data_IF_797311972584
#
_entry.id   IF_797311972584
#
_cell.length_a   1.000
_cell.length_b   1.000
_cell.length_c   1.000
_cell.angle_alpha   90.00
_cell.angle_beta   90.00
_cell.angle_gamma   90.00
#
_symmetry.space_group_name_H-M   'P 1'
#
loop_
_entity.id
_entity.type
_entity.pdbx_description
1 polymer ?
#
# COMPACT_ATOMS: atom_id res chain seq x y z
N UNK A 1 7.49 -47.43 14.81
CA UNK A 1 6.22 -47.33 15.23
C UNK A 1 5.78 -46.32 15.00
N UNK A 2 5.07 -45.39 14.37
CA UNK A 2 4.79 -44.16 15.04
C UNK A 2 3.87 -44.22 15.74
N UNK A 3 4.01 -42.85 16.42
CA UNK A 3 2.75 -42.69 17.22
C UNK A 3 2.86 -41.37 16.78
N UNK A 4 1.52 -40.62 16.60
CA UNK A 4 0.35 -39.94 16.26
C UNK A 4 0.32 -38.74 18.10
N UNK A 5 1.21 -38.00 17.62
CA UNK A 5 1.15 -36.77 18.50
C UNK A 5 -0.58 -35.90 18.25
N UNK A 6 -1.38 -35.85 18.82
CA UNK A 6 -2.52 -34.83 18.23
C UNK A 6 -2.65 -33.61 19.02
N UNK A 7 -1.47 -32.72 18.11
CA UNK A 7 -1.85 -31.01 18.91
C UNK A 7 -2.97 -30.47 18.69
N UNK A 8 -3.44 -29.44 19.58
CA UNK A 8 -4.55 -28.94 19.43
C UNK A 8 -4.91 -28.75 18.26
N UNK A 9 -6.09 -28.20 17.55
CA UNK A 9 -6.60 -27.85 16.17
C UNK A 9 -6.10 -26.48 16.00
N UNK A 10 -5.61 -25.40 17.32
CA UNK A 10 -5.62 -24.18 17.28
C UNK A 10 -4.10 -24.04 16.99
N UNK A 11 -3.49 -25.12 16.78
CA UNK A 11 -2.33 -24.48 16.82
C UNK A 11 -1.65 -25.08 15.17
N UNK A 12 -0.88 -24.00 14.94
CA UNK A 12 -0.41 -23.87 13.32
C UNK A 12 0.87 -24.11 13.57
N UNK A 13 1.33 -25.34 12.95
CA UNK A 13 3.12 -25.18 13.59
C UNK A 13 3.92 -25.09 11.63
N UNK A 14 5.03 -24.12 12.08
CA UNK A 14 5.43 -23.59 11.13
C UNK A 14 7.30 -24.18 10.51
N UNK A 15 7.61 -24.30 12.22
CA UNK A 15 9.14 -25.13 12.18
C UNK A 15 9.07 -25.81 13.55
N UNK A 16 10.24 -26.55 13.31
CA UNK A 16 10.39 -27.24 14.78
C UNK A 16 12.10 -26.72 14.72
N UNK A 17 12.66 -27.00 15.70
CA UNK A 17 13.70 -26.87 16.36
C UNK A 17 14.61 -27.99 17.39
N UNK A 18 15.73 -28.48 18.19
CA UNK A 18 16.01 -28.60 18.46
C UNK A 18 17.34 -27.86 19.88
N UNK A 19 16.81 -27.68 21.17
CA UNK A 19 17.66 -26.68 22.13
C UNK A 19 19.13 -27.71 22.15
N UNK A 20 19.96 -27.06 22.67
CA UNK A 20 20.95 -28.09 23.78
C UNK A 20 20.60 -28.79 24.80
N UNK A 21 19.75 -28.47 25.53
CA UNK A 21 19.17 -29.03 26.85
C UNK A 21 17.79 -30.09 26.67
N UNK A 22 17.92 -29.97 25.00
CA UNK A 22 16.76 -31.57 24.52
C UNK A 22 15.52 -30.90 24.44
N UNK A 23 15.17 -29.96 24.20
CA UNK A 23 13.68 -29.43 24.22
C UNK A 23 13.25 -28.57 22.94
N UNK A 24 12.11 -29.25 22.34
CA UNK A 24 11.93 -28.75 21.35
C UNK A 24 11.13 -27.26 21.09
N UNK A 25 11.37 -27.00 20.18
CA UNK A 25 10.63 -25.73 19.86
C UNK A 25 10.33 -25.61 19.01
N UNK A 26 8.83 -25.28 18.93
CA UNK A 26 7.79 -25.38 17.77
C UNK A 26 7.30 -23.94 17.46
N UNK A 27 7.22 -22.93 16.40
CA UNK A 27 6.64 -22.38 16.00
C UNK A 27 5.08 -22.04 15.82
N UNK A 28 4.43 -21.28 16.58
CA UNK A 28 2.57 -21.65 16.02
C UNK A 28 2.67 -20.22 15.52
N UNK A 29 2.24 -20.37 13.94
CA UNK A 29 1.70 -19.74 13.78
C UNK A 29 0.14 -19.38 13.79
N UNK A 30 -0.16 -20.09 14.54
CA UNK A 30 -2.00 -20.34 14.91
C UNK A 30 -2.34 -19.02 15.64
N UNK A 31 -3.48 -18.93 16.63
CA UNK A 31 -3.69 -17.37 17.08
C UNK A 31 -2.86 -17.04 18.09
N UNK A 32 -2.07 -18.27 18.62
CA UNK A 32 -0.97 -17.81 20.15
C UNK A 32 0.09 -16.86 19.08
N UNK A 33 0.31 -17.21 18.49
CA UNK A 33 1.81 -16.74 17.80
C UNK A 33 2.82 -16.79 18.23
N UNK A 34 3.18 -17.86 19.29
CA UNK A 34 4.39 -18.21 19.48
C UNK A 34 5.48 -19.50 19.56
N UNK A 35 6.24 -19.23 20.12
CA UNK A 35 7.27 -20.33 20.29
C UNK A 35 6.55 -21.24 21.70
N UNK A 36 6.73 -22.48 21.38
CA UNK A 36 5.99 -23.37 22.16
C UNK A 36 7.40 -24.38 22.60
N UNK A 37 7.28 -24.63 24.00
CA UNK A 37 8.71 -25.27 24.43
C UNK A 37 8.64 -26.89 25.11
N UNK A 38 8.52 -27.69 24.39
CA UNK A 38 8.61 -29.06 24.93
C UNK A 38 9.51 -29.75 25.41
N UNK A 39 9.94 -30.79 26.75
CA UNK A 39 10.47 -31.32 27.25
C UNK A 39 10.11 -32.97 26.88
N UNK A 40 11.08 -33.42 27.75
CA UNK A 40 10.65 -34.94 27.88
C UNK A 40 10.94 -35.31 26.55
N UNK A 41 11.77 -34.94 25.48
CA UNK A 41 11.76 -35.64 23.87
C UNK A 41 12.23 -37.19 23.96
N UNK A 42 12.67 -37.37 24.65
CA UNK A 42 13.43 -39.19 24.94
C UNK A 42 12.39 -39.76 25.41
N UNK A 43 11.76 -38.93 26.12
CA UNK A 43 10.03 -39.56 26.94
C UNK A 43 9.06 -40.10 25.56
N UNK A 44 8.12 -41.13 25.98
CA UNK A 44 7.59 -41.82 25.37
C UNK A 44 5.89 -40.86 25.08
N UNK A 45 6.06 -39.47 25.74
CA UNK A 45 5.24 -38.13 25.63
C UNK A 45 5.95 -37.21 25.90
N UNK A 46 6.62 -36.30 25.04
CA UNK A 46 6.78 -35.16 24.94
C UNK A 46 5.77 -34.27 26.15
N UNK A 47 6.26 -33.08 26.60
CA UNK A 47 4.99 -32.41 27.64
C UNK A 47 5.20 -30.82 26.51
N UNK A 48 4.51 -30.06 26.56
CA UNK A 48 4.76 -28.39 26.75
C UNK A 48 4.81 -27.88 28.22
N UNK A 49 5.87 -27.32 28.10
CA UNK A 49 6.89 -26.63 29.69
C UNK A 49 6.45 -25.22 29.70
N UNK A 50 6.40 -24.87 28.67
CA UNK A 50 6.37 -22.97 28.36
C UNK A 50 5.80 -22.44 27.17
N UNK A 51 6.04 -21.20 26.41
CA UNK A 51 6.17 -20.86 25.61
C UNK A 51 7.10 -19.68 25.66
N UNK A 52 7.35 -18.93 24.21
CA UNK A 52 8.42 -17.47 24.28
C UNK A 52 7.55 -16.49 23.21
N UNK A 53 7.11 -15.44 23.35
CA UNK A 53 6.52 -14.73 22.68
C UNK A 53 5.36 -14.40 23.89
N UNK A 54 4.92 -13.18 23.01
CA UNK A 54 3.46 -12.74 24.06
C UNK A 54 2.02 -13.64 23.25
N UNK A 55 1.10 -13.85 24.26
CA UNK A 55 0.20 -14.62 23.04
C UNK A 55 -0.23 -13.44 22.07
N UNK A 56 -0.75 -14.43 21.36
CA UNK A 56 -1.51 -13.64 20.11
C UNK A 56 -0.72 -12.76 19.77
N UNK A 57 1.00 -12.62 19.50
CA UNK A 57 2.31 -12.02 19.33
C UNK A 57 2.12 -10.63 18.92
N UNK A 58 1.74 -10.22 17.18
CA UNK A 58 1.61 -8.54 17.37
C UNK A 58 -0.35 -8.18 17.22
N UNK A 59 -0.93 -8.88 17.03
CA UNK A 59 -2.34 -9.30 17.14
C UNK A 59 -2.94 -8.59 18.66
N UNK A 60 -2.18 -9.36 19.50
CA UNK A 60 -2.00 -9.72 21.16
C UNK A 60 -2.06 -8.31 21.92
N UNK A 61 -2.38 -7.75 23.06
CA UNK A 61 -1.72 -7.20 23.78
C UNK A 61 -3.13 -5.77 23.51
N UNK A 62 -2.94 -5.01 24.67
CA UNK A 62 -3.99 -3.52 24.52
C UNK A 62 -3.90 -2.73 22.95
N UNK A 63 -2.83 -3.05 22.30
CA UNK A 63 -2.35 -2.46 21.00
C UNK A 63 -2.64 -3.60 20.05
N UNK A 64 -3.40 -3.52 19.81
CA UNK A 64 -3.03 -5.12 18.14
C UNK A 64 -2.54 -4.42 17.15
N UNK A 65 -1.48 -4.87 16.29
CA UNK A 65 -1.06 -4.11 15.62
C UNK A 65 0.21 -4.05 15.96
N UNK A 66 0.51 -3.33 16.67
CA UNK A 66 1.84 -2.13 17.80
C UNK A 66 3.27 -3.43 17.66
N UNK A 67 4.12 -3.01 16.64
CA UNK A 67 5.36 -3.85 17.39
C UNK A 67 6.38 -3.58 18.38
N UNK A 68 6.14 -4.73 18.98
CA UNK A 68 7.04 -4.89 20.93
C UNK A 68 7.94 -5.88 20.09
N UNK A 69 8.44 -6.06 21.52
CA UNK A 69 9.12 -7.13 21.89
C UNK A 69 8.47 -8.65 22.27
N UNK A 70 9.25 -9.34 21.72
CA UNK A 70 8.42 -10.82 21.79
C UNK A 70 7.06 -10.78 20.98
N UNK A 71 6.50 -10.00 20.29
CA UNK A 71 5.28 -10.12 19.72
C UNK A 71 5.39 -10.44 18.08
N UNK A 72 5.56 -11.28 17.97
CA UNK A 72 5.83 -12.39 16.80
C UNK A 72 5.05 -11.71 15.71
N UNK A 73 5.14 -11.78 14.58
CA UNK A 73 3.79 -12.39 13.24
C UNK A 73 4.13 -13.03 12.12
N UNK A 74 3.49 -14.65 12.57
CA UNK A 74 3.70 -15.64 11.85
C UNK A 74 5.15 -15.95 12.06
N UNK A 75 5.48 -16.51 13.25
CA UNK A 75 7.11 -17.20 13.36
C UNK A 75 7.02 -17.88 12.55
N UNK A 76 8.08 -17.96 11.95
CA UNK A 76 8.84 -19.50 11.06
C UNK A 76 10.02 -19.89 11.30
N UNK A 77 10.63 -20.06 12.13
CA UNK A 77 11.77 -19.91 12.53
C UNK A 77 12.27 -20.24 14.44
N UNK A 78 12.79 -21.21 14.84
CA UNK A 78 12.86 -20.26 16.65
C UNK A 78 14.45 -21.41 16.23
N UNK A 79 14.85 -21.06 17.58
CA UNK A 79 15.99 -21.85 18.12
C UNK A 79 16.67 -21.43 18.97
N UNK A 80 17.94 -21.70 19.67
CA UNK A 80 18.83 -21.19 20.36
C UNK A 80 20.57 -21.27 20.50
N UNK A 81 21.13 -20.89 21.01
CA UNK A 81 22.69 -20.44 20.22
C UNK A 81 23.10 -21.03 21.90
N UNK A 82 24.60 -21.24 22.03
CA UNK A 82 25.40 -21.89 23.24
C UNK A 82 25.28 -21.48 24.16
N UNK A 83 24.75 -20.10 24.25
CA UNK A 83 24.53 -19.10 25.26
C UNK A 83 23.32 -19.34 25.72
N UNK A 84 22.24 -19.93 24.99
CA UNK A 84 21.35 -20.10 25.58
C UNK A 84 20.11 -18.74 25.61
N UNK A 85 20.81 -18.01 24.08
CA UNK A 85 20.11 -16.79 23.72
C UNK A 85 18.93 -17.24 22.67
N UNK A 86 17.48 -16.68 22.98
CA UNK A 86 16.57 -17.28 21.65
C UNK A 86 16.79 -16.28 20.51
N UNK A 87 16.71 -16.83 19.34
CA UNK A 87 16.43 -16.42 17.80
C UNK A 87 15.00 -17.21 17.61
N UNK A 88 14.59 -15.80 16.80
CA UNK A 88 13.02 -16.13 16.10
C UNK A 88 13.04 -15.49 14.79
N UNK A 89 12.39 -15.90 14.10
CA UNK A 89 12.16 -15.59 12.45
C UNK A 89 10.59 -15.12 12.15
N UNK A 90 10.28 -14.15 12.22
CA UNK A 90 8.99 -13.90 11.73
C UNK A 90 8.81 -13.70 9.99
N UNK A 91 7.42 -14.32 9.42
CA UNK A 91 7.57 -13.61 7.76
C UNK A 91 6.60 -12.97 7.43
N UNK A 92 5.32 -12.27 8.29
CA UNK A 92 4.29 -11.73 8.60
C UNK A 92 3.15 -12.36 7.71
N UNK A 93 1.93 -11.99 7.81
CA UNK A 93 0.66 -13.04 7.25
C UNK A 93 0.00 -12.41 5.74
N UNK A 94 0.74 -11.58 5.09
CA UNK A 94 0.59 -11.24 3.50
C UNK A 94 1.46 -11.84 2.66
N UNK A 95 1.06 -11.48 1.63
CA UNK A 95 2.37 -11.93 0.50
C UNK A 95 3.71 -10.85 0.38
N UNK A 96 3.59 -9.66 1.26
CA UNK A 96 4.81 -8.72 0.97
C UNK A 96 4.87 -9.37 2.49
N UNK A 97 4.78 -9.63 3.27
CA UNK A 97 4.82 -9.53 4.77
C UNK A 97 6.31 -9.25 5.03
N UNK A 98 7.60 -9.71 4.15
CA UNK A 98 9.34 -9.10 4.65
C UNK A 98 9.01 -10.19 5.97
N UNK A 99 10.30 -9.87 6.20
CA UNK A 99 11.00 -10.95 7.53
C UNK A 99 11.51 -10.49 8.55
N UNK A 100 11.40 -10.51 9.78
CA UNK A 100 11.88 -9.81 10.89
C UNK A 100 12.64 -10.91 11.69
N UNK A 101 13.97 -10.86 12.04
CA UNK A 101 14.77 -11.55 13.03
C UNK A 101 14.76 -11.06 13.99
N UNK A 102 15.00 -12.01 15.20
CA UNK A 102 14.90 -10.95 16.44
C UNK A 102 16.01 -12.08 17.17
N UNK A 103 16.37 -11.03 18.22
CA UNK A 103 18.27 -12.29 18.98
C UNK A 103 17.39 -11.81 20.47
N UNK A 104 16.82 -12.53 21.57
CA UNK A 104 16.51 -12.21 23.03
C UNK A 104 17.90 -12.89 23.33
N UNK A 105 18.63 -12.57 24.77
CA UNK A 105 19.01 -12.83 26.26
C UNK A 105 18.09 -14.35 26.73
N UNK A 106 18.71 -15.16 27.52
CA UNK A 106 18.03 -16.44 27.67
C UNK A 106 16.54 -15.90 29.29
N UNK A 107 17.35 -14.68 29.87
CA UNK A 107 16.04 -14.06 30.26
C UNK A 107 14.90 -13.30 29.40
N UNK A 108 14.78 -13.09 28.06
CA UNK A 108 13.85 -13.07 27.16
C UNK A 108 14.06 -11.06 27.23
N UNK A 109 15.26 -10.81 27.65
CA UNK A 109 15.62 -8.93 26.92
C UNK A 109 15.45 -9.15 25.51
N UNK A 110 14.98 -8.01 24.52
CA UNK A 110 15.37 -8.08 23.50
C UNK A 110 17.26 -7.91 23.28
N UNK A 111 17.75 -8.46 22.40
CA UNK A 111 19.06 -7.81 21.76
C UNK A 111 19.08 -7.06 20.74
N UNK A 112 18.62 -7.41 19.47
CA UNK A 112 18.29 -7.09 18.50
C UNK A 112 17.67 -7.58 17.92
N UNK A 113 16.83 -6.29 17.26
CA UNK A 113 16.11 -6.73 15.51
C UNK A 113 16.58 -6.49 14.55
N UNK A 114 16.35 -7.44 13.38
CA UNK A 114 16.70 -7.29 12.03
C UNK A 114 15.84 -7.05 11.35
N UNK A 115 15.12 -6.37 10.31
CA UNK A 115 14.00 -6.86 9.34
C UNK A 115 15.29 -6.82 8.04
N UNK A 116 13.80 -8.06 7.25
CA UNK A 116 14.45 -7.99 6.00
C UNK A 116 13.91 -6.96 4.98
N UNK A 117 13.58 -7.75 3.95
CA UNK A 117 12.78 -6.73 2.90
C UNK A 117 11.35 -6.65 3.38
N UNK A 118 10.40 -5.68 3.37
CA UNK A 118 9.21 -5.01 2.98
C UNK A 118 8.56 -5.14 1.56
N UNK A 119 7.86 -5.90 1.30
CA UNK A 119 7.42 -5.12 -0.10
C UNK A 119 6.21 -4.22 -0.04
N UNK A 120 7.00 -3.14 0.19
CA UNK A 120 6.25 -1.99 0.42
C UNK A 120 5.55 -1.45 -0.80
N UNK A 121 6.36 -1.51 -2.02
CA UNK A 121 5.69 -0.94 -3.41
C UNK A 121 5.55 0.59 -3.08
N UNK A 122 4.27 1.01 -3.02
CA UNK A 122 3.90 2.59 -2.63
C UNK A 122 2.99 2.46 -1.65
N UNK A 123 4.13 3.44 -0.41
CA UNK A 123 3.77 4.05 0.79
C UNK A 123 2.78 6.17 0.57
N UNK A 124 2.55 5.91 1.18
CA UNK A 124 2.10 7.00 1.77
C UNK A 124 2.02 7.98 2.94
N UNK A 125 2.41 9.11 2.98
CA UNK A 125 2.74 10.17 4.31
C UNK A 125 1.51 10.85 5.27
N UNK A 126 1.16 10.74 6.10
CA UNK A 126 -0.12 11.37 7.27
C UNK A 126 0.22 12.86 6.77
N UNK A 127 -0.25 13.64 5.65
CA UNK A 127 -0.02 15.07 5.63
C UNK A 127 0.05 16.06 6.41
N UNK A 128 -1.09 15.85 7.45
CA UNK A 128 -1.33 16.32 8.61
C UNK A 128 -0.51 15.86 10.20
N UNK A 129 0.17 15.20 9.95
CA UNK A 129 1.25 14.64 10.92
C UNK A 129 2.25 15.00 10.65
N UNK A 130 2.96 14.49 9.79
CA UNK A 130 4.19 14.33 8.95
C UNK A 130 4.81 13.68 9.87
N UNK A 131 4.24 12.57 10.80
CA UNK A 131 4.94 11.73 11.76
C UNK A 131 4.62 10.59 10.76
N UNK A 132 3.88 9.95 10.41
CA UNK A 132 3.40 8.77 9.73
C UNK A 132 3.44 8.69 8.19
N UNK A 133 4.12 7.23 8.04
CA UNK A 133 3.55 6.72 6.17
C UNK A 133 3.53 5.25 6.98
N UNK A 134 2.10 5.23 5.61
CA UNK A 134 1.06 4.10 5.88
C UNK A 134 1.46 3.79 4.19
N UNK A 135 2.09 2.24 4.54
CA UNK A 135 1.95 1.38 2.98
C UNK A 135 0.83 0.45 2.98
N UNK A 136 0.34 -0.30 2.19
CA UNK A 136 -0.68 -1.72 1.94
C UNK A 136 -0.75 -2.28 3.67
N UNK A 137 0.16 -2.83 4.32
CA UNK A 137 -0.36 -3.01 5.57
C UNK A 137 0.60 -2.80 6.62
N UNK A 138 1.44 -1.76 6.63
CA UNK A 138 2.60 -1.21 7.87
C UNK A 138 2.37 0.37 7.72
N UNK A 139 2.50 0.54 8.68
CA UNK A 139 2.62 2.11 9.71
C UNK A 139 3.73 2.19 9.79
N UNK A 140 4.74 2.84 9.37
CA UNK A 140 6.32 3.78 10.03
C UNK A 140 6.10 4.73 10.59
N UNK A 141 6.66 5.42 11.36
CA UNK A 141 7.03 6.52 12.19
C UNK A 141 8.38 7.05 11.55
N UNK A 142 8.13 8.22 11.04
CA UNK A 142 8.64 9.10 10.17
C UNK A 142 9.49 10.11 11.16
N UNK A 143 10.52 10.84 11.20
CA UNK A 143 11.18 12.16 11.65
C UNK A 143 12.31 12.13 10.67
N UNK A 144 12.49 13.31 10.19
CA UNK A 144 13.13 13.89 8.78
C UNK A 144 14.52 14.26 9.34
N UNK A 145 14.27 14.92 10.45
CA UNK A 145 15.38 15.70 10.90
C UNK A 145 16.45 14.44 11.60
N UNK A 146 16.15 13.46 11.43
CA UNK A 146 17.74 11.97 11.73
C UNK A 146 18.19 11.92 10.34
N UNK A 147 19.12 11.46 10.28
CA UNK A 147 19.96 11.34 9.39
C UNK A 147 19.34 10.08 8.10
N UNK A 148 19.85 10.18 7.07
CA UNK A 148 19.25 9.21 6.34
C UNK A 148 19.62 7.63 6.76
N UNK A 149 18.62 6.94 6.41
CA UNK A 149 18.59 5.41 7.18
C UNK A 149 18.23 5.41 8.43
N UNK A 150 18.19 6.36 9.31
CA UNK A 150 17.38 6.50 10.50
C UNK A 150 15.63 7.11 10.93
N UNK A 151 15.58 7.50 9.52
CA UNK A 151 14.83 8.62 9.25
C UNK A 151 13.43 7.63 9.53
N UNK A 152 12.86 6.36 10.02
CA UNK A 152 12.03 5.49 9.48
C UNK A 152 11.55 4.38 10.82
N UNK A 153 11.13 4.22 11.48
CA UNK A 153 11.21 3.01 12.45
C UNK A 153 9.55 2.29 12.22
N UNK A 154 9.51 0.79 11.79
CA UNK A 154 8.35 -0.10 11.79
C UNK A 154 7.41 0.16 13.07
N UNK A 155 6.52 0.88 12.71
CA UNK A 155 5.32 0.92 14.73
C UNK A 155 4.55 -0.16 14.13
N UNK A 156 3.83 -0.34 13.23
CA UNK A 156 2.75 -1.31 13.34
C UNK A 156 2.35 -1.49 12.34
N UNK A 157 1.89 -2.93 12.44
CA UNK A 157 0.85 -3.72 10.85
C UNK A 157 -0.24 -3.81 11.37
N UNK A 158 -0.58 -3.34 10.07
CA UNK A 158 -1.94 -3.02 9.85
C UNK A 158 -3.27 -3.80 9.38
N UNK A 159 -2.86 -5.11 9.04
CA UNK A 159 -3.77 -6.15 8.61
C UNK A 159 -3.86 -7.14 9.93
N UNK A 160 -4.66 -7.63 10.32
CA UNK A 160 -5.00 -8.57 11.41
C UNK A 160 -6.37 -9.92 10.95
N UNK A 161 -5.26 -10.65 10.08
CA UNK A 161 -5.97 -12.05 9.72
C UNK A 161 -7.32 -12.92 10.74
N UNK A 162 -6.93 -12.92 11.86
CA UNK A 162 -7.64 -13.34 13.44
C UNK A 162 -8.97 -12.43 13.30
N UNK A 163 -8.49 -11.39 13.39
CA UNK A 163 -10.43 -10.36 13.21
C UNK A 163 -10.88 -10.17 11.98
N UNK A 164 -10.20 -9.85 11.04
CA UNK A 164 -10.50 -9.79 9.79
C UNK A 164 -10.17 -10.92 8.92
N UNK A 165 -10.45 -12.60 8.75
CA UNK A 165 -9.89 -13.07 7.69
C UNK A 165 -10.59 -13.25 6.51
N UNK A 166 -11.28 -12.02 5.50
CA UNK A 166 -12.08 -11.72 4.90
C UNK A 166 -11.42 -10.76 4.64
N UNK A 167 -10.45 -10.00 4.70
CA UNK A 167 -9.95 -8.88 4.48
C UNK A 167 -8.87 -8.82 2.93
N UNK A 168 -9.41 -8.19 2.44
CA UNK A 168 -8.74 -8.53 0.86
C UNK A 168 -7.75 -8.07 0.74
N UNK A 169 -6.46 -7.55 1.64
CA UNK A 169 -4.87 -7.54 1.79
C UNK A 169 -4.61 -9.23 1.95
N UNK A 170 -5.23 -9.72 2.61
CA UNK A 170 -4.89 -11.04 2.93
C UNK A 170 -5.27 -11.71 1.66
N UNK A 171 -6.25 -12.03 0.92
CA UNK A 171 -6.39 -12.35 -0.23
C UNK A 171 -6.08 -12.29 -2.00
N UNK A 172 -6.11 -10.85 -2.15
CA UNK A 172 -5.28 -10.19 -3.53
C UNK A 172 -3.80 -9.68 -3.07
N UNK A 173 -4.03 -8.82 -4.19
CA UNK A 173 -1.89 -8.55 -4.34
C UNK A 173 -2.24 -6.96 -4.38
N UNK A 174 -2.11 -6.66 -3.17
CA UNK A 174 -2.23 -5.35 -3.05
C UNK A 174 -1.02 -4.72 -3.03
N UNK A 175 -0.73 -3.37 -3.77
CA UNK A 175 0.28 -2.76 -4.22
C UNK A 175 0.52 -1.08 -4.01
N UNK A 176 -0.06 -0.39 -4.45
CA UNK A 176 -0.54 0.81 -3.80
C UNK A 176 -0.95 1.64 -2.54
N UNK A 177 -0.85 2.33 -1.79
CA UNK A 177 -1.21 2.69 -0.18
C UNK A 177 -1.53 4.35 -0.81
N UNK A 178 -3.23 4.69 -0.18
CA UNK A 178 -2.67 5.97 0.11
C UNK A 178 -3.32 6.54 1.22
N UNK A 179 -2.68 7.33 2.30
CA UNK A 179 -3.67 7.44 3.16
C UNK A 179 -4.20 9.42 3.20
N UNK A 180 -4.82 9.75 3.98
CA UNK A 180 -5.97 10.53 4.07
C UNK A 180 -7.05 11.13 5.07
N UNK A 181 -7.11 12.46 5.53
CA UNK A 181 -8.17 12.55 6.83
C UNK A 181 -9.08 13.14 6.02
N UNK A 182 -10.11 12.47 6.05
CA UNK A 182 -11.53 13.03 5.48
C UNK A 182 -12.37 13.50 6.39
N UNK A 183 -12.60 14.74 6.71
CA UNK A 183 -13.25 15.12 8.03
C UNK A 183 -12.91 14.86 9.48
N UNK A 184 -11.28 14.72 9.22
CA UNK A 184 -10.81 14.76 10.22
C UNK A 184 -10.53 13.03 10.92
N UNK A 185 -11.14 12.19 9.58
CA UNK A 185 -11.65 10.79 10.10
C UNK A 185 -10.13 9.99 9.31
N UNK A 186 -9.12 9.20 9.85
CA UNK A 186 -8.33 8.13 8.92
C UNK A 186 -9.30 7.26 8.05
N UNK A 187 -8.57 7.77 6.85
CA UNK A 187 -8.56 6.57 6.07
C UNK A 187 -7.43 5.90 4.94
N UNK A 188 -7.54 5.18 5.01
CA UNK A 188 -6.30 4.14 4.12
C UNK A 188 -6.86 3.48 2.77
N UNK A 189 -6.76 4.01 1.78
CA UNK A 189 -7.08 3.45 0.68
C UNK A 189 -6.14 2.37 0.03
N UNK A 190 -6.40 1.55 -0.67
CA UNK A 190 -5.62 0.53 -1.18
C UNK A 190 -5.61 -0.27 -2.48
N UNK A 191 -4.92 0.03 -3.30
CA UNK A 191 -5.05 -0.90 -4.95
C UNK A 191 -4.45 -1.89 -5.11
N UNK A 192 -4.34 -2.08 -5.84
CA UNK A 192 -4.12 -3.18 -6.95
C UNK A 192 -2.92 -2.71 -7.87
N UNK A 193 -2.00 -4.04 -8.20
CA UNK A 193 -0.94 -3.30 -9.54
C UNK A 193 -1.26 -2.80 -10.90
N UNK A 194 -2.95 -2.96 -10.90
CA UNK A 194 -3.60 -2.56 -12.00
C UNK A 194 -4.50 -1.70 -11.82
N UNK A 195 -4.89 -1.41 -10.95
CA UNK A 195 -5.65 -0.62 -10.41
C UNK A 195 -7.02 -1.18 -10.77
N UNK A 196 -7.04 -2.82 -10.83
CA UNK A 196 -8.40 -3.34 -10.87
C UNK A 196 -9.49 -2.91 -9.43
N UNK A 197 -8.67 -3.11 -8.40
CA UNK A 197 -9.86 -2.90 -7.10
C UNK A 197 -9.19 -1.62 -6.24
N UNK A 198 -10.17 -1.40 -5.77
CA UNK A 198 -9.63 -0.06 -4.67
C UNK A 198 -10.20 -0.53 -2.80
N UNK A 199 -9.88 -0.92 -2.12
CA UNK A 199 -10.44 -1.04 -0.60
C UNK A 199 -10.25 0.20 0.10
N UNK A 200 -11.05 0.31 0.95
CA UNK A 200 -11.35 1.75 1.93
C UNK A 200 -10.75 0.96 3.12
N UNK A 201 -10.33 1.34 4.17
CA UNK A 201 -9.95 1.11 5.34
C UNK A 201 -10.06 2.32 6.63
N UNK A 202 -10.86 2.19 7.64
CA UNK A 202 -11.10 2.98 8.63
C UNK A 202 -10.40 2.27 9.87
N UNK A 203 -10.01 3.38 10.85
CA UNK A 203 -9.39 3.23 12.04
C UNK A 203 -10.31 3.49 13.31
N UNK A 204 -10.29 2.43 13.99
CA UNK A 204 -10.58 2.74 15.64
C UNK A 204 -9.71 2.16 16.58
N UNK A 205 -8.70 3.17 17.19
CA UNK A 205 -7.74 2.94 18.05
C UNK A 205 -8.00 2.34 19.83
N UNK A 206 -9.17 2.23 19.57
CA UNK A 206 -9.93 1.94 20.88
C UNK A 206 -10.26 0.52 20.84
N UNK A 207 -10.74 0.10 19.71
CA UNK A 207 -11.00 -1.05 19.61
C UNK A 207 -10.02 -2.12 18.74
N UNK A 208 -9.65 -1.56 17.81
CA UNK A 208 -8.59 -1.90 16.55
C UNK A 208 -7.10 -2.21 16.94
N UNK A 209 -7.05 -1.05 18.13
CA UNK A 209 -5.22 -0.74 18.21
C UNK A 209 -4.79 0.16 16.65
N UNK A 210 -3.68 -0.57 16.23
CA UNK A 210 -3.37 -0.23 15.46
C UNK A 210 -3.57 -0.96 13.59
N UNK A 211 -5.01 -1.85 13.87
CA UNK A 211 -5.39 -2.67 12.82
C UNK A 211 -6.14 -1.55 12.35
N UNK A 212 -6.33 -1.64 10.67
CA UNK A 212 -6.95 -1.34 9.55
C UNK A 212 -8.14 -1.99 9.58
N UNK A 213 -9.70 -1.11 10.19
CA UNK A 213 -10.63 -1.86 9.68
C UNK A 213 -10.98 -2.59 7.89
N UNK A 214 -11.31 -2.69 7.56
CA UNK A 214 -11.83 -3.35 5.66
C UNK A 214 -13.16 -2.35 6.40
N UNK A 215 -13.81 -1.16 5.25
CA UNK A 215 -14.91 -0.50 5.60
C UNK A 215 -15.71 -0.35 3.96
N UNK A 216 -14.46 -0.58 2.76
CA UNK A 216 -15.51 -0.29 1.87
C UNK A 216 -14.48 -1.55 0.60
N UNK A 217 -14.94 -1.93 -0.20
CA UNK A 217 -14.49 -2.66 -1.19
C UNK A 217 -15.25 -2.74 -2.53
N UNK A 218 -14.20 -2.14 -3.58
CA UNK A 218 -14.93 -2.04 -4.99
C UNK A 218 -13.81 -2.48 -5.81
N UNK A 219 -14.06 -3.90 -6.93
CA UNK A 219 -13.73 -5.01 -7.83
C UNK A 219 -14.19 -4.41 -9.18
N UNK A 220 -13.68 -4.56 -9.90
CA UNK A 220 -13.93 -4.92 -11.76
C UNK A 220 -13.69 -6.33 -11.57
N UNK A 221 -12.42 -6.81 -11.40
CA UNK A 221 -11.58 -8.29 -11.58
C UNK A 221 -11.10 -8.90 -10.42
N UNK A 222 -11.85 -9.94 -10.03
CA UNK A 222 -11.44 -11.12 -9.31
C UNK A 222 -10.49 -12.52 -9.79
N UNK A 223 -10.14 -12.11 -10.49
CA UNK A 223 -9.49 -13.33 -11.08
C UNK A 223 -8.35 -13.64 -10.48
N UNK A 224 -8.47 -15.02 -10.42
CA UNK A 224 -7.80 -15.80 -9.16
C UNK A 224 -7.72 -15.77 -7.47
N UNK A 225 -8.92 -14.95 -7.16
CA UNK A 225 -9.58 -15.64 -5.88
C UNK A 225 -10.39 -16.93 -6.01
N UNK A 226 -10.76 -17.50 -5.05
CA UNK A 226 -11.87 -18.34 -4.86
C UNK A 226 -13.22 -17.96 -5.51
N UNK A 227 -13.71 -19.23 -5.83
CA UNK A 227 -15.23 -18.65 -6.78
C UNK A 227 -16.02 -18.01 -5.88
N UNK A 228 -16.31 -18.34 -4.65
CA UNK A 228 -17.11 -18.27 -3.52
C UNK A 228 -16.39 -16.85 -2.43
N UNK A 229 -15.35 -16.14 -2.91
CA UNK A 229 -14.86 -15.18 -2.18
C UNK A 229 -14.60 -13.69 -3.34
N UNK A 230 -15.40 -12.76 -2.21
CA UNK A 230 -15.48 -12.48 -1.32
C UNK A 230 -16.66 -13.40 -0.62
N UNK A 231 -17.20 -13.55 0.35
CA UNK A 231 -18.42 -14.22 0.80
C UNK A 231 -19.95 -13.34 0.85
N UNK A 232 -20.78 -14.18 0.21
CA UNK A 232 -21.84 -13.87 -0.27
C UNK A 232 -22.14 -12.45 -1.18
N UNK A 233 -20.94 -12.40 -2.12
CA UNK A 233 -20.81 -11.69 -3.63
C UNK A 233 -22.05 -12.03 -4.44
N UNK A 234 -22.59 -10.38 -4.68
CA UNK A 234 -23.97 -11.29 -5.52
C UNK A 234 -23.67 -11.48 -7.15
N UNK A 235 -24.11 -12.12 -7.90
CA UNK A 235 -24.12 -11.95 -9.68
C UNK A 235 -25.25 -10.68 -10.26
N UNK A 236 -25.21 -10.39 -10.51
CA UNK A 236 -23.90 -9.77 -11.65
C UNK A 236 -22.67 -9.49 -11.02
N UNK A 237 -21.17 -9.50 -11.76
CA UNK A 237 -20.11 -9.11 -11.06
C UNK A 237 -20.12 -7.59 -10.50
N UNK A 238 -20.53 -6.73 -10.82
CA UNK A 238 -20.36 -5.11 -10.46
C UNK A 238 -20.84 -5.12 -9.20
N UNK A 239 -20.14 -4.47 -8.07
CA UNK A 239 -20.81 -4.03 -7.54
C UNK A 239 -20.04 -3.32 -6.74
N UNK A 240 -20.15 -3.05 -5.22
CA UNK A 240 -19.62 -2.00 -4.30
C UNK A 240 -19.98 -2.99 -3.19
N UNK A 241 -19.09 -3.34 -2.26
CA UNK A 241 -19.24 -4.11 -0.48
C UNK A 241 -18.92 -2.47 0.34
N UNK A 242 -20.02 -2.45 1.02
CA UNK A 242 -19.74 -1.27 2.51
C UNK A 242 -19.90 -2.20 3.44
N UNK A 243 -19.21 -1.92 4.39
CA UNK A 243 -19.14 -2.49 6.08
C UNK A 243 -20.51 -1.86 7.10
N UNK A 244 -22.01 -1.46 6.72
CA UNK A 244 -22.67 -0.88 6.35
C UNK A 244 -22.73 -0.90 8.62
N UNK A 245 -22.81 -2.00 8.94
CA UNK A 245 -23.05 -2.75 10.42
C UNK A 245 -21.58 -2.46 10.96
N UNK A 246 -20.48 -1.78 10.74
CA UNK A 246 -19.23 -1.62 11.19
C UNK A 246 -18.83 -2.54 11.52
N UNK A 247 -19.05 -3.94 11.41
CA UNK A 247 -18.03 -4.88 11.74
C UNK A 247 -16.91 -5.28 11.43
N UNK A 248 -16.53 -4.78 9.94
CA UNK A 248 -15.49 -5.45 9.00
C UNK A 248 -15.60 -6.55 8.44
N UNK A 249 -17.22 -7.21 8.39
CA UNK A 249 -16.64 -8.60 8.06
C UNK A 249 -18.05 -8.33 6.52
N UNK A 250 -17.70 -9.50 5.64
CA UNK A 250 -18.77 -9.06 4.34
C UNK A 250 -20.15 -10.06 4.99
N UNK A 251 -21.51 -8.86 4.44
CA UNK A 251 -22.54 -9.66 4.89
C UNK A 251 -23.23 -9.48 3.32
N UNK A 252 -24.40 -10.15 2.83
CA UNK A 252 -25.26 -10.55 2.00
C UNK A 252 -26.20 -8.89 1.80
N UNK A 253 -26.22 -7.77 2.63
CA UNK A 253 -27.34 -6.55 2.80
C UNK A 253 -26.10 -5.70 2.90
N UNK A 254 -25.25 -5.72 2.24
CA UNK A 254 -23.82 -4.76 2.62
C UNK A 254 -23.60 -4.37 1.17
N UNK A 255 -23.98 -5.47 0.00
CA UNK A 255 -23.44 -5.39 -1.29
C UNK A 255 -24.73 -3.93 -2.15
N UNK A 256 -23.87 -3.70 -3.02
CA UNK A 256 -24.87 -2.52 -3.83
C UNK A 256 -24.19 -2.97 -5.04
N UNK A 257 -25.37 -3.97 -6.14
CA UNK A 257 -25.06 -3.82 -7.52
C UNK A 257 -24.81 -2.35 -8.17
N UNK A 258 -23.89 -2.56 -9.10
CA UNK A 258 -23.84 -1.33 -9.79
C UNK A 258 -24.09 -1.67 -11.60
N UNK A 259 -25.19 -0.95 -12.14
CA UNK A 259 -25.27 -1.10 -13.20
C UNK A 259 -24.43 -1.01 -14.48
N UNK A 260 -23.17 -0.30 -14.45
CA UNK A 260 -21.98 0.09 -14.96
C UNK A 260 -20.59 0.17 -13.95
N UNK A 261 -19.67 -0.74 -14.75
CA UNK A 261 -18.31 0.00 -14.56
C UNK A 261 -18.10 1.01 -15.92
N UNK A 262 -17.40 1.98 -14.70
CA UNK A 262 -17.34 3.66 -15.14
C UNK A 262 -16.03 3.50 -16.08
N UNK A 263 -15.06 2.48 -16.25
CA UNK A 263 -13.42 2.49 -15.73
C UNK A 263 -12.20 1.96 -15.57
N UNK A 264 -11.36 1.66 -15.58
CA UNK A 264 -10.27 1.66 -14.74
C UNK A 264 -9.46 3.04 -15.50
N UNK A 265 -8.08 3.06 -14.62
CA UNK A 265 -7.97 2.69 -13.27
C UNK A 265 -8.64 3.69 -12.22
N UNK A 266 -8.62 3.06 -10.97
CA UNK A 266 -9.42 3.28 -9.51
C UNK A 266 -7.93 3.71 -8.83
N UNK A 267 -8.46 4.95 -8.81
CA UNK A 267 -7.85 5.80 -7.25
C UNK A 267 -8.69 6.90 -6.37
N UNK A 268 -8.22 7.06 -5.18
CA UNK A 268 -8.67 7.77 -4.31
C UNK A 268 -7.86 9.11 -4.34
N UNK A 269 -8.97 10.04 -4.05
CA UNK A 269 -8.10 11.76 -4.03
C UNK A 269 -8.40 11.65 -2.22
N UNK A 270 -7.67 13.17 -2.13
CA UNK A 270 -7.37 13.35 -0.78
C UNK A 270 -8.55 13.74 -0.09
N UNK A 271 -9.22 14.24 -0.59
CA UNK A 271 -10.72 14.76 -0.14
C UNK A 271 -11.88 12.99 0.02
N UNK A 272 -11.22 12.15 -0.45
CA UNK A 272 -11.89 10.77 -0.13
C UNK A 272 -12.87 9.92 -1.78
N UNK A 273 -12.64 11.09 -2.78
CA UNK A 273 -13.24 11.20 -4.09
C UNK A 273 -12.50 9.67 -4.65
N UNK A 274 -13.28 8.61 -4.84
CA UNK A 274 -12.88 7.12 -5.52
C UNK A 274 -12.81 7.19 -7.11
N UNK A 275 -11.89 7.54 -7.84
CA UNK A 275 -11.89 7.74 -9.55
C UNK A 275 -11.55 6.83 -10.13
N UNK A 276 -12.24 6.67 -11.60
CA UNK A 276 -11.93 6.00 -12.43
C UNK A 276 -12.16 6.51 -13.41
N UNK A 277 -11.04 5.94 -14.51
CA UNK A 277 -10.89 6.07 -15.91
C UNK A 277 -11.00 5.95 -16.59
N UNK A 278 -11.72 5.91 -17.63
CA UNK A 278 -12.58 5.33 -19.32
C UNK A 278 -11.65 6.32 -20.36
N UNK A 279 -11.40 5.55 -21.56
CA UNK A 279 -10.70 6.50 -22.64
C UNK A 279 -11.54 7.84 -22.87
N UNK A 280 -12.96 7.87 -22.61
CA UNK A 280 -13.54 8.91 -22.90
C UNK A 280 -14.07 10.16 -21.75
N UNK A 281 -13.80 9.67 -20.50
CA UNK A 281 -14.08 10.29 -19.43
C UNK A 281 -13.15 9.77 -18.36
N UNK A 282 -13.23 11.25 -16.89
CA UNK A 282 -12.89 10.63 -16.04
C UNK A 282 -14.30 10.58 -14.70
N UNK A 283 -14.20 9.44 -13.92
CA UNK A 283 -15.84 9.50 -13.80
C UNK A 283 -15.52 9.63 -11.95
N UNK A 284 -15.59 10.36 -10.91
CA UNK A 284 -15.18 10.63 -9.24
C UNK A 284 -16.50 10.20 -8.69
N UNK A 285 -16.52 9.12 -7.85
CA UNK A 285 -18.04 9.06 -7.07
C UNK A 285 -17.02 9.63 -5.54
N UNK A 286 -18.07 10.97 -4.81
CA UNK A 286 -17.66 11.43 -3.89
C UNK A 286 -17.49 11.04 -3.05
N UNK A 287 -17.09 11.00 -1.50
CA UNK A 287 -17.10 10.93 -0.33
C UNK A 287 -18.81 11.37 0.37
N UNK A 288 -19.23 11.05 0.88
CA UNK A 288 -20.91 11.29 1.18
C UNK A 288 -20.74 11.55 2.50
N UNK A 289 -20.89 10.14 3.43
CA UNK A 289 -21.00 10.61 5.17
C UNK A 289 -19.81 9.66 5.87
N UNK A 290 -20.12 9.92 6.72
CA UNK A 290 -19.68 8.54 7.76
C UNK A 290 -21.16 8.36 8.55
N UNK A 291 -21.26 7.32 8.67
CA UNK A 291 -22.22 6.52 9.21
C UNK A 291 -22.30 7.17 10.99
N UNK A 292 -23.11 6.44 11.72
CA UNK A 292 -22.90 6.69 12.89
C UNK A 292 -22.12 5.63 13.89
N UNK A 293 -21.62 4.36 13.13
CA UNK A 293 -20.64 3.99 13.48
C UNK A 293 -19.02 4.05 13.21
N UNK A 294 -19.17 5.33 12.34
CA UNK A 294 -17.68 5.94 11.58
C UNK A 294 -17.13 5.52 10.55
N UNK A 295 -18.42 4.49 9.87
CA UNK A 295 -18.25 3.46 8.77
C UNK A 295 -18.41 5.07 7.26
N UNK A 296 -17.26 4.97 6.21
CA UNK A 296 -17.06 6.25 5.39
C UNK A 296 -18.10 5.38 3.63
N UNK A 297 -19.00 6.29 3.71
CA UNK A 297 -20.18 5.96 2.48
C UNK A 297 -19.47 6.53 1.31
N UNK A 298 -20.03 6.41 0.26
CA UNK A 298 -19.70 7.04 -1.24
C UNK A 298 -21.53 6.88 -2.02
N UNK A 299 -21.77 8.26 -3.06
CA UNK A 299 -22.61 8.64 -3.51
C UNK A 299 -22.32 7.80 -4.67
N UNK A 300 -22.35 6.95 -4.88
CA UNK A 300 -22.27 6.33 -6.08
C UNK A 300 -23.43 5.99 -7.11
N UNK A 301 -24.41 6.71 -6.72
CA UNK A 301 -25.84 7.19 -7.60
C UNK A 301 -25.69 8.31 -8.09
N UNK A 302 -24.43 9.27 -7.55
CA UNK A 302 -24.49 10.77 -8.14
C UNK A 302 -22.87 10.91 -8.74
N UNK A 303 -22.62 10.60 -9.40
CA UNK A 303 -20.79 10.65 -10.19
C UNK A 303 -20.52 11.89 -10.42
N UNK A 304 -19.10 12.49 -9.98
CA UNK A 304 -18.88 13.31 -10.98
C UNK A 304 -18.19 12.98 -12.20
N UNK A 305 -18.49 13.64 -13.25
CA UNK A 305 -18.02 13.37 -14.86
C UNK A 305 -17.25 14.17 -15.29
N UNK A 306 -15.96 14.36 -16.25
CA UNK A 306 -15.06 14.93 -16.72
C UNK A 306 -14.59 14.51 -17.58
N UNK A 307 -15.09 14.91 -18.91
CA UNK A 307 -15.12 14.79 -20.26
C UNK A 307 -13.50 14.28 -21.21
N UNK A 308 -13.06 13.72 -21.60
CA UNK A 308 -11.94 13.54 -22.36
C UNK A 308 -11.82 14.53 -23.17
N UNK A 309 -10.77 15.51 -22.65
CA UNK A 309 -10.78 17.04 -23.64
C UNK A 309 -10.23 16.61 -25.08
N UNK A 310 -10.63 17.62 -25.93
CA UNK A 310 -10.10 17.52 -27.35
C UNK A 310 -8.51 17.36 -27.70
N UNK A 311 -7.62 17.77 -26.80
CA UNK A 311 -6.09 16.97 -27.50
C UNK A 311 -5.79 15.98 -27.04
N UNK A 312 -7.05 15.26 -26.75
CA UNK A 312 -6.48 13.13 -26.55
C UNK A 312 -7.73 12.68 -27.56
N UNK A 313 -7.04 11.47 -27.89
CA UNK A 313 -8.27 10.94 -28.82
C UNK A 313 -8.34 9.70 -27.39
N UNK A 314 -7.38 9.06 -26.30
CA UNK A 314 -7.90 8.07 -25.47
C UNK A 314 -7.38 9.29 -24.35
N UNK A 315 -8.25 8.91 -22.93
CA UNK A 315 -8.20 9.89 -21.81
C UNK A 315 -7.56 7.91 -21.04
N UNK A 316 -6.22 8.27 -19.98
CA UNK A 316 -5.45 7.03 -19.57
C UNK A 316 -5.08 7.63 -18.03
N UNK A 317 -5.01 8.98 -17.91
CA UNK A 317 -5.02 9.12 -16.48
C UNK A 317 -5.61 10.85 -15.88
N UNK A 318 -5.70 10.53 -14.46
CA UNK A 318 -6.92 12.07 -14.34
C UNK A 318 -6.22 12.53 -12.79
N UNK A 319 -5.91 13.96 -12.74
CA UNK A 319 -5.77 14.39 -10.86
C UNK A 319 -6.99 15.56 -11.20
N UNK A 320 -7.45 16.20 -10.42
CA UNK A 320 -8.22 17.44 -9.90
C UNK A 320 -7.83 17.91 -8.80
N UNK A 321 -7.19 19.48 -9.04
CA UNK A 321 -6.63 20.16 -7.44
C UNK A 321 -7.93 20.79 -7.66
N UNK A 322 -9.01 20.48 -6.77
CA UNK A 322 -10.02 21.29 -6.08
C UNK A 322 -9.81 22.55 -6.24
N UNK A 323 -8.66 23.09 -4.86
CA UNK A 323 -8.23 23.99 -4.45
C UNK A 323 -8.49 25.52 -5.49
N UNK A 324 -7.84 24.61 -6.11
CA UNK A 324 -7.51 25.87 -7.61
C UNK A 324 -8.23 25.76 -8.95
N UNK A 325 -9.19 24.41 -8.64
CA UNK A 325 -10.09 24.29 -9.86
C UNK A 325 -9.68 24.09 -11.17
N UNK A 326 -8.74 23.34 -10.88
CA UNK A 326 -7.33 22.99 -12.32
C UNK A 326 -7.70 21.55 -12.52
N UNK A 327 -8.22 20.31 -13.79
CA UNK A 327 -8.19 19.16 -14.01
C UNK A 327 -6.99 18.84 -15.06
N UNK A 328 -6.22 17.97 -14.52
CA UNK A 328 -4.83 17.74 -15.81
C UNK A 328 -5.69 16.13 -16.22
N UNK A 329 -5.50 15.96 -17.69
CA UNK A 329 -5.69 14.82 -18.10
C UNK A 329 -4.48 14.50 -18.91
N UNK A 330 -3.70 13.18 -18.57
CA UNK A 330 -2.70 12.08 -18.99
C UNK A 330 -3.50 11.31 -19.88
N UNK A 331 -2.76 11.47 -20.99
CA UNK A 331 -3.72 10.40 -22.51
C UNK A 331 -2.78 9.81 -23.70
N UNK A 332 -3.16 9.38 -24.93
CA UNK A 332 -2.65 9.74 -25.96
C UNK A 332 -3.38 10.91 -27.10
N UNK A 333 -2.83 10.93 -28.32
CA UNK A 333 -3.71 11.33 -29.29
C UNK A 333 -3.13 10.67 -30.46
N UNK A 334 -2.99 11.13 -31.58
CA UNK A 334 -2.93 10.83 -33.36
C UNK A 334 -1.77 10.44 -33.26
N UNK A 335 -1.02 11.35 -32.81
CA UNK A 335 0.89 11.52 -33.08
C UNK A 335 1.67 10.79 -32.08
N UNK A 336 0.90 10.59 -31.12
CA UNK A 336 1.72 10.49 -29.47
C UNK A 336 1.25 9.75 -29.02
N UNK A 337 1.27 8.06 -28.88
CA UNK A 337 0.83 7.25 -28.00
C UNK A 337 2.05 6.21 -27.68
N UNK A 338 1.59 6.03 -26.38
CA UNK A 338 2.16 4.75 -25.50
C UNK A 338 2.03 3.52 -25.88
N UNK A 339 2.77 2.31 -25.34
CA UNK A 339 2.25 0.70 -25.20
C UNK A 339 0.63 0.60 -24.66
N UNK A 340 0.23 0.12 -25.01
CA UNK A 340 -1.56 0.11 -24.85
C UNK A 340 -1.77 -0.46 -23.53
N UNK A 341 -0.48 -1.27 -22.16
CA UNK A 341 -0.82 -1.31 -21.02
C UNK A 341 -0.03 -0.26 -20.55
N UNK A 342 0.73 1.00 -20.83
CA UNK A 342 1.23 1.90 -19.79
C UNK A 342 0.02 2.70 -19.25
N UNK A 343 -0.08 2.78 -18.01
CA UNK A 343 -1.11 3.98 -17.19
C UNK A 343 -1.63 5.40 -17.91
N UNK A 344 -0.94 6.02 -18.85
CA UNK A 344 -0.29 7.00 -18.74
C UNK A 344 0.28 7.55 -20.26
N UNK A 345 -0.57 8.23 -20.77
CA UNK A 345 -0.06 8.52 -22.12
C UNK A 345 1.06 9.85 -22.33
N UNK A 346 2.05 9.87 -23.29
CA UNK A 346 3.14 10.81 -23.55
C UNK A 346 2.48 12.13 -23.65
N UNK A 347 0.91 12.53 -23.49
CA UNK A 347 0.42 13.55 -24.04
C UNK A 347 -0.42 14.12 -22.68
N UNK A 348 0.06 15.71 -21.93
CA UNK A 348 -0.79 15.88 -20.75
C UNK A 348 -0.97 17.30 -21.14
N UNK A 349 -2.55 17.64 -20.42
CA UNK A 349 -3.25 18.68 -20.77
C UNK A 349 -3.48 19.53 -19.17
N UNK A 350 -3.49 20.58 -18.97
CA UNK A 350 -4.39 21.09 -17.79
C UNK A 350 -5.27 22.42 -18.25
N UNK A 351 -6.45 21.87 -17.66
CA UNK A 351 -7.26 22.68 -17.88
C UNK A 351 -7.74 23.64 -16.08
N UNK A 352 -8.47 25.06 -16.32
CA UNK A 352 -8.55 25.81 -15.33
C UNK A 352 -10.16 25.92 -15.48
N UNK A 353 -10.82 26.12 -14.14
CA UNK A 353 -12.41 25.93 -13.93
C UNK A 353 -13.30 24.92 -14.72
N UNK A 354 -12.10 23.90 -14.37
CA UNK A 354 -12.49 21.85 -14.24
C UNK A 354 -14.12 21.73 -13.62
N UNK A 355 -14.55 22.68 -12.75
CA UNK A 355 -15.95 22.52 -12.03
C UNK A 355 -17.14 23.67 -12.83
N UNK A 356 -16.36 23.99 -13.73
CA UNK A 356 -17.80 25.27 -14.72
C UNK A 356 -18.05 24.53 -16.17
N UNK A 357 -19.14 24.53 -16.72
CA UNK A 357 -19.59 24.22 -17.85
C UNK A 357 -18.50 24.62 -19.53
N UNK A 358 -17.78 25.53 -19.13
CA UNK A 358 -16.46 25.62 -19.94
C UNK A 358 -15.38 26.13 -19.56
N UNK A 359 -14.71 24.64 -19.25
CA UNK A 359 -13.26 24.60 -18.96
C UNK A 359 -12.32 25.27 -19.88
N UNK A 360 -11.19 25.79 -19.45
CA UNK A 360 -10.32 26.72 -19.96
C UNK A 360 -9.00 25.71 -20.40
N UNK A 361 -8.31 25.50 -21.43
CA UNK A 361 -6.44 25.43 -21.96
C UNK A 361 -5.79 26.17 -21.14
N UNK A 362 -5.49 25.66 -19.93
CA UNK A 362 -3.55 26.43 -20.01
C UNK A 362 -2.98 26.45 -20.42
N UNK A 363 -2.50 24.61 -20.75
CA UNK A 363 -1.19 24.22 -21.72
C UNK A 363 -1.73 22.83 -22.20
N UNK A 364 -1.14 22.34 -22.88
CA UNK A 364 -0.56 20.84 -23.66
C UNK A 364 0.19 21.01 -24.03
N UNK A 365 1.25 19.48 -23.57
CA UNK A 365 2.69 19.57 -23.58
C UNK A 365 2.53 17.69 -24.09
N UNK A 366 3.78 17.31 -24.54
CA UNK A 366 4.06 16.46 -25.45
C UNK A 366 5.21 16.03 -24.16
N UNK A 367 5.17 14.99 -23.30
CA UNK A 367 6.24 14.26 -22.54
C UNK A 367 7.18 14.08 -23.09
N UNK A 368 8.66 14.07 -23.12
CA UNK A 368 9.80 13.11 -23.46
C UNK A 368 9.31 11.87 -23.18
N UNK A 369 9.26 10.95 -24.17
CA UNK A 369 9.27 9.34 -24.10
C UNK A 369 9.97 8.54 -25.22
N UNK A 370 10.49 7.57 -25.11
CA UNK A 370 10.99 6.30 -25.91
C UNK A 370 10.09 5.25 -26.00
N UNK A 371 9.15 4.84 -26.88
CA UNK A 371 8.49 3.29 -26.40
C UNK A 371 9.08 2.22 -27.23
N UNK A 372 10.45 2.37 -27.42
CA UNK A 372 11.05 1.29 -28.22
C UNK A 372 11.60 0.63 -26.95
N UNK A 373 11.58 -0.82 -27.00
CA UNK A 373 11.75 -1.87 -26.17
C UNK A 373 10.61 -2.53 -26.05
N UNK A 374 11.00 -3.68 -25.39
CA UNK A 374 9.78 -4.67 -24.54
C UNK A 374 9.60 -4.34 -23.53
N UNK A 375 7.97 -4.09 -23.21
CA UNK A 375 7.43 -4.15 -22.18
C UNK A 375 7.92 -3.07 -21.08
N UNK A 376 9.09 -3.46 -20.00
CA UNK A 376 9.39 -2.69 -18.94
C UNK A 376 10.56 -1.74 -19.44
N UNK A 377 11.41 -2.24 -20.36
CA UNK A 377 12.15 -1.43 -20.97
C UNK A 377 11.83 0.12 -21.83
N UNK A 378 10.73 -0.23 -21.92
CA UNK A 378 10.35 1.03 -22.66
C UNK A 378 10.63 2.76 -21.43
N UNK A 379 11.25 3.58 -21.68
CA UNK A 379 11.43 5.05 -21.52
C UNK A 379 9.68 5.65 -21.75
N UNK A 380 8.41 5.13 -21.08
CA UNK A 380 7.47 6.14 -21.42
C UNK A 380 6.94 6.63 -19.65
N UNK A 381 6.01 7.69 -19.65
CA UNK A 381 5.78 8.12 -18.42
C UNK A 381 4.58 7.33 -17.85
N UNK A 382 4.91 6.52 -16.41
CA UNK A 382 4.27 5.85 -16.05
C UNK A 382 3.03 6.80 -14.96
N UNK A 383 3.05 7.50 -14.38
CA UNK A 383 2.16 8.37 -13.52
C UNK A 383 2.80 9.62 -13.61
N UNK A 384 1.88 10.49 -12.92
CA UNK A 384 1.83 11.72 -12.31
C UNK A 384 0.97 12.23 -11.31
N UNK A 385 1.86 12.72 -10.88
CA UNK A 385 0.92 13.84 -9.52
C UNK A 385 1.13 15.24 -9.50
N UNK A 386 0.12 15.98 -8.83
CA UNK A 386 0.19 17.93 -9.24
C UNK A 386 -0.42 18.11 -8.12
N UNK A 387 0.79 18.77 -7.38
CA UNK A 387 0.63 19.38 -5.40
C UNK A 387 1.92 20.46 -5.82
N UNK A 388 0.94 21.18 -5.62
CA UNK A 388 1.62 22.64 -4.72
C UNK A 388 1.02 23.30 -6.38
N UNK A 389 2.85 23.74 -6.79
CA UNK A 389 3.28 24.30 -7.74
C UNK A 389 3.52 23.54 -9.22
N UNK A 390 3.73 22.28 -8.85
CA UNK A 390 4.25 21.91 -9.75
C UNK A 390 3.82 20.11 -9.88
N UNK A 391 4.00 19.50 -11.25
CA UNK A 391 3.45 18.45 -11.76
C UNK A 391 4.95 17.36 -11.76
N UNK A 392 4.49 16.72 -11.26
CA UNK A 392 5.70 15.53 -10.58
C UNK A 392 5.35 14.21 -11.97
N UNK A 393 6.01 13.70 -12.65
CA UNK A 393 5.78 12.66 -13.56
C UNK A 393 7.07 11.50 -13.48
N UNK A 394 6.42 10.48 -13.25
CA UNK A 394 7.53 9.18 -12.70
C UNK A 394 7.64 8.57 -14.33
N UNK A 395 8.43 7.69 -14.84
CA UNK A 395 9.36 7.20 -15.77
C UNK A 395 9.26 5.42 -15.59
N UNK A 396 8.83 4.39 -16.33
CA UNK A 396 9.32 3.23 -16.25
C UNK A 396 10.99 3.08 -16.36
N UNK A 397 11.32 4.11 -16.84
CA UNK A 397 12.87 4.41 -17.12
C UNK A 397 13.89 5.28 -16.86
N UNK A 398 15.03 5.98 -17.11
CA UNK A 398 14.75 7.23 -17.33
C UNK A 398 15.55 6.93 -19.14
N UNK A 399 15.89 8.02 -19.41
CA UNK A 399 15.91 8.73 -20.90
C UNK A 399 17.30 9.21 -21.32
N UNK A 400 17.69 8.82 -22.20
CA UNK A 400 19.39 8.60 -22.66
C UNK A 400 19.97 10.26 -22.64
N UNK A 401 19.66 11.04 -22.77
CA UNK A 401 20.20 12.32 -22.08
C UNK A 401 19.97 12.05 -20.54
N UNK A 402 19.52 11.84 -20.14
CA UNK A 402 19.16 12.22 -18.39
C UNK A 402 19.10 10.81 -17.72
N UNK A 403 19.89 9.68 -18.48
CA UNK A 403 20.03 8.40 -18.16
C UNK A 403 21.01 8.17 -16.35
N UNK A 404 19.45 8.44 -15.48
CA UNK A 404 19.91 7.51 -14.31
C UNK A 404 19.58 5.98 -15.19
N UNK A 405 20.38 5.17 -14.77
CA UNK A 405 20.20 3.73 -15.08
C UNK A 405 18.32 3.29 -14.96
N UNK A 406 17.33 3.91 -13.89
CA UNK A 406 16.71 3.17 -13.58
C UNK A 406 15.47 4.67 -13.37
N UNK A 407 14.35 4.15 -12.66
CA UNK A 407 13.44 4.89 -13.25
C UNK A 407 13.68 6.45 -12.11
N UNK A 408 12.78 7.47 -12.84
CA UNK A 408 13.42 8.56 -12.45
C UNK A 408 11.92 9.35 -12.84
N UNK A 409 11.87 11.16 -12.12
CA UNK A 409 10.32 11.45 -12.02
C UNK A 409 11.58 13.04 -12.56
N UNK A 410 10.48 13.29 -13.31
CA UNK A 410 10.35 14.81 -14.06
C UNK A 410 9.37 16.01 -13.47
N UNK A 411 10.12 17.16 -13.11
CA UNK A 411 9.40 18.28 -12.61
C UNK A 411 8.60 18.92 -13.85
N UNK A 412 7.61 19.92 -13.53
CA UNK A 412 6.78 20.69 -14.74
C UNK A 412 6.31 21.58 -13.79
N UNK A 413 6.16 23.01 -14.44
CA UNK A 413 5.36 24.30 -13.78
C UNK A 413 3.97 23.75 -13.87
N UNK A 414 3.38 23.77 -12.89
CA UNK A 414 1.62 23.86 -12.86
C UNK A 414 1.16 25.18 -13.84
N UNK A 415 1.68 26.14 -13.56
CA UNK A 415 1.44 27.48 -14.49
C UNK A 415 1.11 27.36 -16.06
N UNK A 416 2.19 26.38 -16.36
CA UNK A 416 2.72 26.68 -17.98
C UNK A 416 2.72 25.34 -18.35
N UNK A 417 3.09 24.30 -17.73
CA UNK A 417 3.91 23.14 -18.32
C UNK A 417 5.14 23.06 -18.71
N UNK A 418 6.25 23.78 -18.29
CA UNK A 418 7.29 24.05 -18.71
C UNK A 418 7.69 23.17 -17.94
N UNK A 419 8.89 22.89 -18.19
CA UNK A 419 10.21 21.55 -17.32
C UNK A 419 10.53 22.46 -16.32
N UNK A 420 11.03 21.93 -15.28
CA UNK A 420 11.78 22.68 -14.12
C UNK A 420 13.21 21.87 -13.66
N UNK A 421 12.53 20.41 -13.93
CA UNK A 421 14.06 19.52 -13.57
C UNK A 421 13.46 17.72 -13.54
N UNK A 422 14.95 17.20 -12.60
CA UNK A 422 14.88 16.01 -12.67
C UNK A 422 14.64 16.05 -11.48
N UNK A 423 14.36 14.32 -11.21
CA UNK A 423 15.10 14.10 -9.66
C UNK A 423 15.36 12.33 -9.79
N UNK A 424 16.96 12.27 -9.78
CA UNK A 424 17.45 11.24 -10.00
C UNK A 424 17.94 10.77 -8.43
N UNK A 425 18.60 9.62 -8.38
CA UNK A 425 19.09 8.80 -7.42
C UNK A 425 20.51 9.50 -7.46
N UNK A 426 20.74 9.38 -5.79
CA UNK A 426 22.38 9.55 -5.42
C UNK A 426 22.75 7.87 -5.27
N UNK A 427 23.77 7.78 -5.53
CA UNK A 427 24.84 6.62 -5.37
C UNK A 427 24.52 5.52 -4.31
N UNK A 428 23.93 6.73 -3.06
CA UNK A 428 23.73 5.45 -1.91
C UNK A 428 22.35 5.20 -1.40
N UNK A 429 21.54 5.57 -2.56
CA UNK A 429 20.36 4.66 -2.71
C UNK A 429 20.19 3.47 -2.88
N UNK A 430 21.40 3.10 -3.75
CA UNK A 430 21.73 2.35 -4.66
C UNK A 430 21.06 1.57 -5.86
N UNK A 431 20.73 0.87 -6.62
CA UNK A 431 20.17 0.56 -7.88
C UNK A 431 18.48 0.90 -7.56
N UNK A 432 18.01 1.52 -7.70
CA UNK A 432 16.86 1.48 -8.30
C UNK A 432 16.02 1.09 -9.42
N UNK A 433 15.25 -0.12 -9.74
CA UNK A 433 14.75 -0.63 -10.30
C UNK A 433 13.71 0.12 -11.36
N UNK A 434 12.83 -0.80 -12.60
CA UNK A 434 11.63 -0.49 -12.93
C UNK A 434 10.49 0.08 -11.84
N UNK A 435 9.75 0.79 -12.65
CA UNK A 435 8.30 0.81 -12.06
C UNK A 435 7.40 -0.41 -12.87
N UNK A 436 6.75 -0.97 -12.20
CA UNK A 436 6.33 -1.55 -12.92
C UNK A 436 3.99 -1.48 -12.21
N UNK A 437 4.18 -0.49 -11.49
CA UNK A 437 2.66 -0.17 -10.73
C UNK A 437 2.26 0.84 -11.61
N UNK A 438 0.82 0.97 -11.82
CA UNK A 438 -0.21 2.08 -12.45
C UNK A 438 -0.18 3.54 -11.67
N UNK A 439 -0.25 2.95 -10.33
CA UNK A 439 0.28 4.08 -9.42
C UNK A 439 1.88 4.09 -8.56
N UNK A 440 2.54 4.04 -9.38
CA UNK A 440 3.61 4.09 -9.31
C UNK A 440 4.30 5.05 -8.07
N UNK A 441 4.01 6.16 -8.31
CA UNK A 441 4.17 7.63 -7.04
C UNK A 441 3.27 7.77 -6.58
N UNK A 442 3.68 8.97 -5.74
CA UNK A 442 2.49 9.23 -4.21
C UNK A 442 3.75 10.64 -4.38
N UNK A 443 3.02 12.22 -4.33
CA UNK A 443 3.94 13.24 -3.74
C UNK A 443 2.72 13.69 -2.95
N UNK A 444 3.75 14.22 -1.78
CA UNK A 444 3.29 15.13 -0.40
C UNK A 444 3.97 16.81 -0.13
N UNK A 445 3.66 17.54 -0.35
CA UNK A 445 3.95 19.20 0.47
C UNK A 445 4.12 19.07 1.93
N UNK A 446 5.17 18.95 2.36
CA UNK A 446 5.43 19.47 3.45
C UNK A 446 4.94 20.61 4.24
N UNK A 447 5.04 20.91 5.57
CA UNK A 447 4.53 22.04 5.92
C UNK A 447 5.64 23.58 5.99
N UNK A 448 6.76 22.99 5.78
CA UNK A 448 7.70 23.80 5.46
C UNK A 448 8.44 24.27 3.90
N UNK A 449 7.40 23.59 2.77
CA UNK A 449 7.39 23.61 1.49
C UNK A 449 8.21 22.58 0.55
N UNK A 450 9.04 21.47 1.66
CA UNK A 450 9.30 20.89 0.73
C UNK A 450 8.53 19.72 0.44
N UNK A 451 8.85 18.86 -1.08
CA UNK A 451 7.91 17.86 -1.33
C UNK A 451 8.79 16.70 -0.86
N UNK A 452 7.91 15.83 -0.61
CA UNK A 452 8.43 14.10 -0.24
C UNK A 452 8.01 13.25 -1.47
N UNK A 453 8.74 12.88 -2.50
CA UNK A 453 8.41 11.98 -3.23
C UNK A 453 8.21 10.07 -3.13
N UNK A 454 7.18 9.66 -2.95
CA UNK A 454 7.06 8.18 -3.03
C UNK A 454 6.97 7.88 -4.29
N UNK A 455 7.94 6.76 -4.54
CA UNK A 455 8.74 5.98 -5.91
C UNK A 455 8.64 4.51 -5.77
N UNK A 456 7.51 3.85 -6.33
CA UNK A 456 7.99 2.86 -6.35
C UNK A 456 9.23 2.20 -7.23
N UNK A 457 9.54 0.87 -6.52
CA UNK A 457 11.18 -0.02 -6.76
C UNK A 457 10.54 -1.43 -7.08
N UNK A 458 10.06 -2.07 -8.30
CA UNK A 458 9.98 -2.60 -8.22
C UNK A 458 11.03 -3.87 -8.46
N UNK A 459 12.29 -3.35 -8.51
CA UNK A 459 13.67 -4.16 -8.66
C UNK A 459 13.70 -5.21 -7.23
N UNK A 460 13.39 -3.98 -6.09
CA UNK A 460 13.80 -4.41 -4.77
C UNK A 460 12.99 -4.98 -3.92
N UNK A 461 11.59 -4.73 -4.31
CA UNK A 461 10.35 -4.23 -4.25
C UNK A 461 10.58 -3.19 -2.23
N UNK A 462 11.38 -2.23 -2.96
CA UNK A 462 11.02 -1.05 -2.11
C UNK A 462 10.52 -0.21 -2.64
N UNK A 463 9.90 0.80 -1.46
CA UNK A 463 9.92 2.59 -1.89
C UNK A 463 11.24 3.23 -1.74
N UNK A 464 11.23 4.12 -2.83
CA UNK A 464 12.21 4.63 -2.55
C UNK A 464 11.84 6.27 -2.35
N UNK A 465 12.47 7.05 -1.32
CA UNK A 465 11.71 8.73 -1.02
C UNK A 465 12.91 9.35 -1.21
N UNK A 466 12.21 10.35 -2.54
CA UNK A 466 12.99 11.61 -2.59
C UNK A 466 12.58 13.06 -2.40
N UNK A 467 13.23 14.02 -2.45
CA UNK A 467 12.78 15.76 -1.73
C UNK A 467 13.11 16.31 -2.92
N UNK A 468 12.23 17.27 -3.27
CA UNK A 468 12.32 18.34 -4.29
C UNK A 468 12.04 19.77 -3.02
N UNK A 469 12.65 20.96 -3.43
CA UNK A 469 12.42 21.96 -2.89
C UNK A 469 13.88 22.25 -1.83
N UNK A 470 13.44 22.74 -0.81
CA UNK A 470 14.62 22.86 0.21
C UNK A 470 14.98 21.50 0.77
N UNK A 471 16.42 21.22 0.41
CA UNK A 471 16.95 19.83 1.09
C UNK A 471 16.52 19.63 3.08
N UNK A 472 16.06 18.62 3.42
CA UNK A 472 15.91 17.96 4.34
C UNK A 472 17.15 18.44 5.14
N UNK A 473 17.25 18.26 6.26
CA UNK A 473 18.61 18.71 7.26
C UNK A 473 19.00 17.99 7.22
N UNK A 474 20.80 17.84 6.60
CA UNK A 474 21.49 16.53 6.58
C UNK A 474 21.86 16.29 8.50
#
# INVERSE_FOLDING_TARGET
MFRQTVLDKAIRPTSISVDKRNRLLMCDAGVSQQVLIFEGLRDRRPRQRGTFGERGGIFGGPVAGKVGDRRFNNPVGAGCDADGNFYVASSGNTAGGGTVIESYTPNGKLRWRRYGLFFVDVADLDKDTERAIYSKERRFEVDFSRPPGEQMTYAAYTANPWKYPDDPRIRLWPSAARFTRVQGQPLLFVTSMTREFIIAYRFNPRTDGETAIPAMFYTRNLSGCPDNWPPHRPEPKTWVWTDLNGDGQFQADEYQPLERQQGVPVFADDDGTIWQVGYDAAVGVPFKAFTAKGVPTWAWEAPLTYARPKELTQLRRFKLDRARDIALFGGNNEAHKNQHWKPMGPVLCAYRGASTANPELMWSIVLPYDAGGAGHESKEPMSFEAVGDYVFVCYTRGLKEDEVRFAYVKVFSLADGSFVGNMSSEDKAGEIGLLDLEESMLVRRLKDGTYVVFLEDDYKGKNVIFTWGKPIPR
#
